data_IF_238232153797
#
_entry.id   IF_238232153797
#
_cell.length_a   1.000
_cell.length_b   1.000
_cell.length_c   1.000
_cell.angle_alpha   90.00
_cell.angle_beta   90.00
_cell.angle_gamma   90.00
#
_symmetry.space_group_name_H-M   'P 1'
#
loop_
_entity.id
_entity.type
_entity.pdbx_description
1 polymer ?
#
# COMPACT_ATOMS: atom_id res chain seq x y z
N UNK A 1 -7.29 -27.13 -14.84
CA UNK A 1 -6.04 -26.40 -15.34
C UNK A 1 -6.89 -25.21 -15.13
N UNK A 2 -6.77 -24.52 -14.15
CA UNK A 2 -6.81 -23.41 -13.71
C UNK A 2 -5.69 -22.45 -14.32
N UNK A 3 -6.26 -21.62 -16.03
CA UNK A 3 -5.21 -20.97 -16.52
C UNK A 3 -5.16 -20.01 -15.62
N UNK A 4 -4.06 -19.73 -14.68
CA UNK A 4 -4.00 -18.36 -13.60
C UNK A 4 -3.59 -17.10 -15.34
N UNK A 5 -4.89 -16.47 -15.09
CA UNK A 5 -4.51 -15.29 -16.20
C UNK A 5 -3.46 -14.52 -15.49
N UNK A 6 -2.77 -14.56 -16.43
CA UNK A 6 -0.81 -13.87 -16.37
C UNK A 6 -1.48 -12.14 -16.37
N UNK A 7 -1.92 -11.53 -15.44
CA UNK A 7 -1.88 -9.97 -15.42
C UNK A 7 -0.90 -9.49 -15.40
N UNK A 8 -0.59 -8.95 -16.92
CA UNK A 8 0.27 -7.45 -17.22
C UNK A 8 0.69 -6.91 -16.48
N UNK A 9 1.51 -6.38 -15.75
CA UNK A 9 2.06 -5.64 -15.02
C UNK A 9 1.46 -4.14 -15.09
N UNK A 10 2.20 -3.68 -16.41
CA UNK A 10 1.10 -2.25 -17.09
C UNK A 10 -0.07 -2.13 -16.92
N UNK A 11 -1.05 -3.15 -17.05
CA UNK A 11 -2.15 -2.80 -17.11
C UNK A 11 -2.63 -2.53 -15.57
N UNK A 12 -1.80 -3.26 -14.93
CA UNK A 12 -2.41 -3.37 -13.60
C UNK A 12 -1.88 -2.22 -12.67
N UNK A 13 -0.80 -1.67 -13.26
CA UNK A 13 -0.19 -0.36 -12.57
C UNK A 13 -1.55 0.96 -13.23
N UNK A 14 -2.05 1.18 -14.04
CA UNK A 14 -2.71 1.39 -15.00
C UNK A 14 -4.42 1.58 -13.87
N UNK A 15 -4.84 -0.08 -13.65
CA UNK A 15 -6.23 -0.11 -12.75
C UNK A 15 -6.00 0.43 -11.75
N UNK A 16 -4.65 0.21 -10.93
CA UNK A 16 -4.65 1.20 -9.69
C UNK A 16 -4.18 2.87 -9.64
N UNK A 17 -3.75 3.47 -10.95
CA UNK A 17 -4.25 4.56 -11.08
C UNK A 17 -5.51 5.03 -11.27
N UNK A 18 -5.86 4.29 -11.93
CA UNK A 18 -7.48 4.82 -12.52
C UNK A 18 -8.48 4.34 -11.06
N UNK A 19 -8.04 3.60 -10.08
CA UNK A 19 -8.25 3.48 -8.45
C UNK A 19 -7.98 4.34 -7.72
N UNK A 20 -6.63 5.05 -7.77
CA UNK A 20 -6.28 6.29 -6.84
C UNK A 20 -7.35 7.27 -7.36
N UNK A 21 -7.02 8.06 -8.43
CA UNK A 21 -7.96 9.05 -9.05
C UNK A 21 -8.97 9.04 -8.72
N UNK A 22 -9.70 8.05 -8.51
CA UNK A 22 -12.05 8.29 -8.37
C UNK A 22 -11.24 9.07 -6.79
N UNK A 23 -10.51 9.30 -5.96
CA UNK A 23 -10.32 10.31 -5.09
C UNK A 23 -9.77 9.29 -3.31
N UNK A 24 -9.71 10.41 -2.11
CA UNK A 24 -10.10 10.05 -1.04
C UNK A 24 -10.74 8.48 -0.30
N UNK A 25 -9.90 7.48 -0.21
CA UNK A 25 -10.91 6.45 0.19
C UNK A 25 -10.91 6.42 1.72
N UNK A 26 -12.20 6.99 2.27
CA UNK A 26 -12.43 6.92 4.04
C UNK A 26 -10.45 7.43 4.48
N UNK A 27 -10.06 8.60 4.03
CA UNK A 27 -9.30 8.76 4.81
C UNK A 27 -7.63 8.41 4.06
N UNK A 28 -7.78 7.89 3.15
CA UNK A 28 -6.61 6.89 2.32
C UNK A 28 -6.41 7.84 1.17
N UNK A 29 -4.89 7.53 0.55
CA UNK A 29 -4.51 8.35 -0.66
C UNK A 29 -3.42 7.36 -1.30
N UNK A 30 -3.00 7.15 -2.63
CA UNK A 30 -1.92 7.10 -3.69
C UNK A 30 -1.88 7.26 -4.52
N UNK A 31 -0.50 7.07 -4.84
CA UNK A 31 0.00 7.40 -6.22
C UNK A 31 1.41 7.48 -6.58
N UNK A 32 1.76 7.41 -8.00
CA UNK A 32 3.10 7.64 -8.43
C UNK A 32 3.93 9.21 -7.64
N UNK A 33 4.75 8.80 -7.38
CA UNK A 33 5.93 9.93 -6.44
C UNK A 33 6.43 11.02 -7.70
N UNK A 34 6.31 10.40 -9.05
CA UNK A 34 6.81 11.52 -10.11
C UNK A 34 6.10 11.01 -11.30
N UNK A 35 4.68 11.64 -11.40
CA UNK A 35 3.74 11.41 -12.80
C UNK A 35 5.14 11.28 -14.36
N UNK A 36 6.21 12.29 -14.15
CA UNK A 36 6.76 12.60 -15.24
C UNK A 36 7.99 11.40 -15.61
N UNK A 37 8.25 10.65 -15.05
CA UNK A 37 9.18 9.56 -14.54
C UNK A 37 8.33 8.40 -15.17
N UNK A 38 8.85 7.50 -15.70
CA UNK A 38 8.85 6.20 -16.76
C UNK A 38 9.43 5.23 -15.04
N UNK A 39 9.40 5.26 -14.23
CA UNK A 39 9.77 5.02 -13.19
C UNK A 39 8.35 4.25 -12.32
N UNK A 40 7.58 3.61 -12.64
CA UNK A 40 6.39 3.03 -12.28
C UNK A 40 6.86 2.33 -11.33
N UNK A 41 7.71 2.29 -10.84
CA UNK A 41 7.76 1.65 -9.59
C UNK A 41 7.60 2.40 -8.17
N UNK A 42 8.00 3.79 -8.34
CA UNK A 42 8.09 4.78 -6.73
C UNK A 42 6.88 4.99 -6.47
N UNK A 43 6.10 5.01 -5.71
CA UNK A 43 4.45 5.40 -5.42
C UNK A 43 4.60 5.88 -4.28
N UNK A 44 3.85 6.89 -3.55
CA UNK A 44 3.85 7.43 -2.04
C UNK A 44 2.43 7.08 -1.96
N UNK A 45 1.82 6.64 -0.80
CA UNK A 45 0.77 6.97 -0.35
C UNK A 45 0.54 7.58 1.25
N UNK A 46 -0.32 7.89 1.76
CA UNK A 46 -1.03 8.55 2.83
C UNK A 46 -2.10 8.19 3.39
N UNK A 47 -2.27 8.08 5.24
CA UNK A 47 -3.47 7.46 5.65
C UNK A 47 -4.11 8.21 6.95
N UNK A 48 -4.89 9.22 6.65
CA UNK A 48 -5.19 10.38 7.91
C UNK A 48 -6.15 9.57 8.29
N UNK A 49 -5.76 9.25 9.82
CA UNK A 49 -6.81 8.62 10.99
C UNK A 49 -7.32 9.79 11.50
N UNK A 50 -6.71 11.00 12.25
CA UNK A 50 -7.76 12.30 12.18
C UNK A 50 -6.69 13.37 11.63
N UNK A 51 -7.01 14.65 12.69
CA UNK A 51 -6.39 15.92 12.11
C UNK A 51 -4.92 16.03 12.57
N UNK A 52 -4.25 14.74 13.36
CA UNK A 52 -3.05 15.17 13.97
C UNK A 52 -2.42 13.45 13.51
N UNK A 53 -2.93 12.64 13.30
CA UNK A 53 -2.58 10.93 13.13
C UNK A 53 -2.53 10.92 11.50
N UNK A 54 -1.10 11.27 11.12
CA UNK A 54 -0.59 11.16 9.18
C UNK A 54 -0.02 10.43 8.65
N UNK A 55 -0.01 9.11 8.17
CA UNK A 55 0.95 8.18 8.05
C UNK A 55 1.42 8.83 6.06
N UNK A 56 2.54 8.62 6.51
CA UNK A 56 3.06 8.80 5.07
C UNK A 56 4.14 7.28 4.76
N UNK A 57 3.54 6.67 3.64
CA UNK A 57 4.52 5.71 3.10
C UNK A 57 5.21 5.86 1.54
N UNK A 58 6.11 5.16 1.50
CA UNK A 58 6.72 5.07 -0.21
C UNK A 58 6.38 3.26 -0.36
N UNK A 59 5.82 3.28 -1.81
CA UNK A 59 5.51 2.13 -1.97
C UNK A 59 6.29 1.62 -3.01
N UNK A 60 7.28 0.54 -3.01
CA UNK A 60 7.77 -0.64 -4.25
C UNK A 60 7.53 -1.31 -4.86
N UNK A 61 6.58 -1.07 -6.23
CA UNK A 61 6.35 -2.15 -7.04
C UNK A 61 7.40 -2.50 -7.85
N UNK A 62 7.70 -3.50 -7.54
CA UNK A 62 9.03 -4.27 -7.89
C UNK A 62 8.34 -4.54 -9.10
N UNK A 63 9.38 -5.05 -10.03
CA UNK A 63 9.04 -5.63 -11.75
C UNK A 63 8.46 -6.81 -11.47
N UNK A 64 8.23 -7.63 -10.76
CA UNK A 64 7.68 -8.87 -9.83
C UNK A 64 6.09 -8.22 -9.52
N UNK A 65 5.53 -7.36 -9.37
CA UNK A 65 3.93 -6.79 -9.55
C UNK A 65 3.52 -7.15 -10.51
N UNK A 66 2.27 -7.58 -10.85
CA UNK A 66 1.39 -8.19 -9.42
C UNK A 66 1.42 -8.94 -9.21
N UNK A 67 2.62 -10.23 -9.42
CA UNK A 67 2.72 -11.69 -9.07
C UNK A 67 3.00 -11.99 -7.35
N UNK A 68 3.65 -10.60 -6.78
CA UNK A 68 4.44 -10.24 -5.77
C UNK A 68 3.50 -8.83 -5.14
N UNK A 69 3.24 -9.30 -4.14
CA UNK A 69 3.00 -7.62 -3.20
C UNK A 69 4.01 -6.62 -3.74
N UNK A 70 3.47 -5.14 -3.24
CA UNK A 70 4.79 -4.48 -3.23
C UNK A 70 4.95 -4.38 -1.85
N UNK A 71 5.88 -3.76 -2.00
CA UNK A 71 6.59 -3.10 -0.57
C UNK A 71 6.33 -1.85 -0.26
N UNK A 72 5.91 -1.82 1.34
CA UNK A 72 5.07 -0.15 2.10
C UNK A 72 6.26 -0.15 3.17
N UNK A 73 6.55 1.01 2.93
CA UNK A 73 8.13 1.92 3.59
C UNK A 73 7.33 2.92 4.60
N UNK A 74 7.26 2.93 5.54
CA UNK A 74 6.87 4.18 6.50
C UNK A 74 8.10 5.29 6.80
N UNK A 75 7.61 6.26 6.61
CA UNK A 75 8.54 7.50 6.12
C UNK A 75 8.94 8.38 6.99
N UNK A 76 7.42 8.80 7.45
CA UNK A 76 7.68 10.46 8.41
C UNK A 76 7.00 10.04 9.70
N UNK A 77 7.09 8.44 10.45
CA UNK A 77 7.26 8.55 11.55
C UNK A 77 8.18 7.68 12.19
N UNK A 78 9.11 7.39 13.26
CA UNK A 78 10.49 6.72 13.93
C UNK A 78 9.11 6.03 15.15
N UNK A 79 8.22 6.30 15.65
CA UNK A 79 7.38 5.25 16.72
C UNK A 79 7.21 4.17 16.00
N UNK A 80 7.37 3.62 17.15
CA UNK A 80 7.01 1.65 17.06
C UNK A 80 5.57 1.56 16.60
N UNK A 81 5.34 1.37 15.61
CA UNK A 81 4.03 0.73 14.58
C UNK A 81 3.67 -1.09 14.87
N UNK A 82 2.37 -1.52 15.17
CA UNK A 82 2.77 -3.06 15.19
C UNK A 82 2.46 -3.35 13.33
N UNK A 83 2.99 -4.40 13.16
CA UNK A 83 3.19 -4.98 11.72
C UNK A 83 4.26 -3.75 11.04
N UNK A 84 4.97 -2.87 11.55
CA UNK A 84 6.34 -2.16 11.09
C UNK A 84 7.28 -2.61 11.55
N UNK A 85 8.45 -3.21 10.75
CA UNK A 85 9.63 -3.24 11.38
C UNK A 85 10.87 -2.03 11.75
N UNK A 86 11.52 -1.91 12.30
CA UNK A 86 12.57 -1.24 12.70
C UNK A 86 13.12 -0.29 11.57
N UNK A 87 13.36 -0.70 9.89
CA UNK A 87 13.44 -0.26 8.75
C UNK A 87 12.51 0.54 8.26
N UNK A 88 10.86 0.82 8.77
CA UNK A 88 10.02 0.91 8.42
C UNK A 88 9.32 0.51 7.36
N UNK A 89 9.95 -0.97 6.89
CA UNK A 89 9.21 -2.08 6.17
C UNK A 89 8.30 -2.55 6.77
N UNK A 90 6.84 -2.39 6.22
CA UNK A 90 5.44 -3.38 6.19
C UNK A 90 5.88 -4.70 6.56
N UNK A 91 5.51 -5.31 7.52
CA UNK A 91 5.59 -7.18 7.75
C UNK A 91 4.85 -7.51 6.93
N UNK A 92 5.23 -8.32 6.03
CA UNK A 92 4.21 -8.94 4.49
C UNK A 92 3.35 -10.20 5.46
N UNK A 93 3.78 -10.86 6.84
CA UNK A 93 3.46 -11.68 7.38
C UNK A 93 1.95 -11.32 8.35
N UNK A 94 2.32 -9.76 8.69
CA UNK A 94 1.19 -9.18 9.82
C UNK A 94 -0.03 -8.78 9.12
N UNK A 95 0.26 -8.30 7.74
CA UNK A 95 -1.38 -8.24 7.15
C UNK A 95 -1.98 -9.41 6.14
N UNK A 96 -2.91 -9.45 6.56
CA UNK A 96 -3.38 -10.67 5.85
C UNK A 96 -3.84 -10.18 4.25
N UNK A 97 -3.63 -9.24 3.87
CA UNK A 97 -3.80 -8.96 2.35
C UNK A 97 -2.46 -8.42 1.67
N UNK A 98 -1.56 -8.75 2.68
CA UNK A 98 0.18 -8.88 2.11
C UNK A 98 0.03 -10.54 2.01
N UNK A 99 -0.11 -11.10 3.15
CA UNK A 99 0.21 -12.41 2.94
C UNK A 99 -0.49 -13.74 2.57
N UNK A 100 -1.18 -12.98 2.28
CA UNK A 100 -2.37 -14.11 0.99
C UNK A 100 -2.21 -13.28 -0.30
N UNK A 101 -1.43 -12.41 -0.64
CA UNK A 101 -1.51 -11.99 -1.97
C UNK A 101 -1.84 -12.64 -3.25
N UNK A 102 -3.18 -12.09 -4.23
CA UNK A 102 -3.24 -12.50 -4.99
C UNK A 102 -2.61 -11.65 -6.50
N UNK A 103 -3.02 -11.73 -7.29
CA UNK A 103 -2.17 -11.04 -8.59
C UNK A 103 -3.49 -9.83 -8.81
N UNK A 104 -4.77 -10.71 -8.24
CA UNK A 104 -6.05 -9.83 -8.29
C UNK A 104 -6.16 -8.43 -7.08
N UNK A 105 -5.36 -8.77 -6.10
CA UNK A 105 -5.30 -7.66 -5.33
C UNK A 105 -5.13 -6.32 -5.41
N UNK A 106 -5.21 -5.42 -4.58
CA UNK A 106 -4.77 -3.88 -4.71
C UNK A 106 -4.15 -3.19 -4.10
N UNK A 107 -3.72 -2.17 -4.52
CA UNK A 107 -2.94 -1.56 -3.18
C UNK A 107 -3.80 -0.58 -2.23
N UNK A 108 -4.93 -0.67 -2.37
CA UNK A 108 -6.14 -0.07 -1.88
C UNK A 108 -6.71 -0.48 -0.54
N UNK A 109 -6.48 -1.94 -0.62
CA UNK A 109 -6.92 -2.60 0.55
C UNK A 109 -6.34 -3.32 1.61
N UNK A 110 -4.66 -3.13 1.06
CA UNK A 110 -3.59 -3.42 2.22
C UNK A 110 -3.59 -1.77 2.75
N UNK A 111 -3.51 -0.55 1.99
CA UNK A 111 -3.54 0.52 3.09
C UNK A 111 -5.07 0.58 3.58
N UNK A 112 -6.00 0.04 3.52
CA UNK A 112 -7.34 0.29 4.40
C UNK A 112 -6.91 -0.59 5.30
N UNK A 113 -6.42 -1.78 5.41
CA UNK A 113 -6.02 -2.90 6.14
C UNK A 113 -5.19 -2.13 7.64
N UNK A 114 -3.91 -1.47 6.85
CA UNK A 114 -2.99 -0.74 7.34
C UNK A 114 -4.17 0.62 8.47
N UNK A 115 -5.00 1.36 7.73
CA UNK A 115 -5.65 2.32 8.56
C UNK A 115 -6.10 1.71 9.60
N UNK A 116 -6.88 0.29 9.44
CA UNK A 116 -7.91 -0.48 10.27
C UNK A 116 -7.04 -0.88 11.51
N UNK A 117 -5.42 -1.06 11.49
CA UNK A 117 -4.54 -1.88 12.62
C UNK A 117 -4.39 -0.74 13.40
N UNK A 118 -4.06 0.47 12.50
CA UNK A 118 -3.46 1.96 13.05
C UNK A 118 -4.81 2.32 14.08
N UNK A 119 -5.49 2.42 13.43
CA UNK A 119 -6.77 2.76 14.20
C UNK A 119 -7.07 1.80 15.43
N UNK A 120 -6.69 1.11 15.62
CA UNK A 120 -7.54 -0.08 16.55
C UNK A 120 -6.32 -0.22 17.56
N UNK A 121 -5.43 0.13 17.19
CA UNK A 121 -3.82 0.69 17.92
C UNK A 121 -4.02 2.19 18.91
N UNK A 122 -4.71 3.45 18.64
CA UNK A 122 -5.31 4.06 19.09
C UNK A 122 -6.46 4.55 19.93
N UNK A 123 -7.14 3.58 19.88
CA UNK A 123 -8.32 3.35 20.61
C UNK A 123 -8.02 2.75 21.86
N UNK A 124 -6.83 2.03 22.41
CA UNK A 124 -6.46 1.49 23.49
C UNK A 124 -6.27 2.40 24.83
N UNK A 125 -6.31 3.91 24.71
CA UNK A 125 -6.25 4.38 26.00
C UNK A 125 -7.45 5.10 26.19
#
# INVERSE_FOLDING_TARGET
MDEEIEWPREIKVIEELDESQKGEYKGISWGPDNIDKIDTCHWNAMIIIDKSHIYVFSIIMKTTYPKYPPEFYLTNTKTSVKGIKKSGLVDVDYYDSLKNWKSASCIKDVLLEIKCSLTKGHRKH
#
